data_IF_920039306690
#
_entry.id   IF_920039306690
#
_cell.length_a   1.000
_cell.length_b   1.000
_cell.length_c   1.000
_cell.angle_alpha   90.00
_cell.angle_beta   90.00
_cell.angle_gamma   90.00
#
_symmetry.space_group_name_H-M   'P 1'
#
loop_
_entity.id
_entity.type
_entity.pdbx_description
1 polymer ?
#
# COMPACT_ATOMS: atom_id res chain seq x y z
N UNK A 1 13.32 2.31 23.02
CA UNK A 1 14.21 2.31 21.96
C UNK A 1 14.07 1.21 21.04
N UNK A 2 14.22 0.02 22.04
CA UNK A 2 14.39 -1.52 21.33
C UNK A 2 13.01 -1.66 21.38
N UNK A 3 11.97 -1.49 21.48
CA UNK A 3 10.36 -1.48 21.49
C UNK A 3 9.83 -1.04 19.78
N UNK A 4 10.29 0.15 20.49
CA UNK A 4 9.98 1.28 19.26
C UNK A 4 10.26 0.74 17.78
N UNK A 5 12.22 -0.03 17.94
CA UNK A 5 11.91 -0.46 16.53
C UNK A 5 11.58 -2.18 15.58
N UNK A 6 11.28 -2.80 16.71
CA UNK A 6 10.02 -3.98 17.09
C UNK A 6 9.26 -3.53 16.35
N UNK A 7 8.54 -2.63 16.73
CA UNK A 7 6.88 -2.21 15.94
C UNK A 7 7.04 -1.92 15.16
N UNK A 8 7.86 -0.75 14.57
CA UNK A 8 8.48 -0.53 13.49
C UNK A 8 8.30 -1.25 12.28
N UNK A 9 9.44 -2.30 12.14
CA UNK A 9 9.99 -3.43 11.79
C UNK A 9 8.44 -4.32 11.57
N UNK A 10 8.02 -4.46 12.37
CA UNK A 10 6.40 -5.29 12.12
C UNK A 10 5.70 -4.53 11.47
N UNK A 11 5.54 -3.24 11.45
CA UNK A 11 4.62 -2.69 10.88
C UNK A 11 5.21 -2.73 9.25
N UNK A 12 6.16 -2.17 9.40
CA UNK A 12 6.77 -2.79 8.01
C UNK A 12 6.38 -3.93 6.97
N UNK A 13 6.58 -5.03 7.97
CA UNK A 13 6.54 -6.54 7.56
C UNK A 13 4.99 -6.99 7.12
N UNK A 14 4.09 -6.36 7.84
CA UNK A 14 2.78 -6.79 8.07
C UNK A 14 2.33 -5.31 6.44
N UNK A 15 2.63 -4.33 6.26
CA UNK A 15 2.48 -3.10 5.33
C UNK A 15 2.44 -3.87 4.07
N UNK A 16 4.03 -3.99 4.05
CA UNK A 16 4.39 -4.72 2.60
C UNK A 16 4.03 -5.87 2.43
N UNK A 17 3.63 -6.79 3.07
CA UNK A 17 2.87 -8.37 2.98
C UNK A 17 1.60 -7.69 2.40
N UNK A 18 0.68 -6.80 3.34
CA UNK A 18 -0.97 -6.49 2.39
C UNK A 18 -0.23 -5.99 1.19
N UNK A 19 0.52 -5.53 0.44
CA UNK A 19 0.68 -4.96 -0.20
C UNK A 19 1.45 -5.36 -1.37
N UNK A 20 1.94 -6.48 -1.27
CA UNK A 20 2.61 -7.76 -2.28
C UNK A 20 1.31 -8.48 -2.28
N UNK A 21 0.81 -8.77 -1.72
CA UNK A 21 -0.69 -9.49 -1.56
C UNK A 21 -1.51 -8.98 -2.78
N UNK A 22 -1.98 -7.72 -2.37
CA UNK A 22 -3.39 -7.10 -2.90
C UNK A 22 -2.80 -6.38 -4.33
N UNK A 23 -1.61 -6.22 -4.17
CA UNK A 23 -1.45 -5.51 -5.89
C UNK A 23 -0.86 -6.86 -6.73
N UNK A 24 -0.57 -7.99 -6.47
CA UNK A 24 -0.11 -9.49 -6.94
C UNK A 24 -1.79 -9.39 -7.39
N UNK A 25 -2.58 -9.61 -6.62
CA UNK A 25 -3.85 -10.51 -6.89
C UNK A 25 -4.63 -9.50 -8.22
N UNK A 26 -4.55 -7.96 -7.67
CA UNK A 26 -5.25 -7.23 -8.58
C UNK A 26 -4.75 -6.81 -9.95
N UNK A 27 -3.47 -7.25 -9.87
CA UNK A 27 -2.51 -6.82 -11.22
C UNK A 27 -2.62 -8.48 -12.29
N UNK A 28 -2.91 -9.55 -11.61
CA UNK A 28 -2.54 -10.79 -12.39
C UNK A 28 -4.45 -11.21 -12.61
N UNK A 29 -5.56 -10.76 -11.86
CA UNK A 29 -6.82 -10.68 -12.12
C UNK A 29 -7.42 -9.76 -13.07
N UNK A 30 -8.33 -10.29 -13.23
CA UNK A 30 -9.49 -9.25 -14.22
C UNK A 30 -10.18 -8.40 -13.54
N UNK A 31 -10.26 -7.28 -14.47
CA UNK A 31 -11.32 -6.52 -13.68
C UNK A 31 -12.65 -6.53 -13.16
N UNK A 32 -13.66 -7.43 -13.97
CA UNK A 32 -14.71 -8.69 -13.48
C UNK A 32 -14.00 -9.34 -12.32
N UNK A 33 -13.06 -9.79 -12.01
CA UNK A 33 -12.68 -10.99 -10.67
C UNK A 33 -12.43 -9.70 -9.84
N UNK A 34 -11.71 -8.74 -10.05
CA UNK A 34 -11.32 -7.70 -8.81
C UNK A 34 -12.78 -6.45 -8.19
N UNK A 35 -13.77 -6.36 -8.93
CA UNK A 35 -15.25 -6.04 -8.80
C UNK A 35 -16.21 -7.34 -7.92
N UNK A 36 -15.75 -8.81 -8.55
CA UNK A 36 -16.82 -9.53 -8.13
C UNK A 36 -15.87 -9.88 -6.43
N UNK A 37 -14.50 -10.05 -6.33
CA UNK A 37 -14.12 -10.39 -4.80
C UNK A 37 -14.05 -8.62 -3.98
N UNK A 38 -15.29 -7.95 -4.24
CA UNK A 38 -15.31 -6.96 -3.01
C UNK A 38 -14.51 -5.29 -3.96
N UNK A 39 -14.11 -5.13 -4.70
CA UNK A 39 -13.08 -4.02 -5.21
C UNK A 39 -14.28 -3.47 -5.87
N UNK A 40 -15.27 -2.72 -5.50
CA UNK A 40 -16.33 -2.36 -6.63
C UNK A 40 -15.88 -0.78 -7.00
N UNK A 41 -14.99 -0.48 -6.32
CA UNK A 41 -14.06 0.77 -6.65
C UNK A 41 -13.28 0.64 -7.87
N UNK A 42 -13.08 -0.66 -8.70
CA UNK A 42 -12.36 -0.89 -10.09
C UNK A 42 -13.74 -0.27 -10.84
N UNK A 43 -15.23 -0.22 -10.53
CA UNK A 43 -15.94 0.30 -11.80
C UNK A 43 -15.56 1.06 -12.20
N UNK A 44 -15.13 1.98 -11.68
CA UNK A 44 -14.60 3.70 -12.10
C UNK A 44 -13.74 3.49 -12.77
N UNK A 45 -12.88 2.84 -13.24
CA UNK A 45 -11.38 2.92 -13.62
C UNK A 45 -11.12 1.37 -14.76
N UNK A 46 -10.62 1.99 -15.82
CA UNK A 46 -9.79 1.31 -16.90
C UNK A 46 -9.24 0.44 -16.40
N UNK A 47 -9.34 -0.89 -17.24
CA UNK A 47 -8.38 -2.13 -17.10
C UNK A 47 -6.65 -1.99 -16.89
N UNK A 48 -6.54 -0.84 -17.82
CA UNK A 48 -5.04 -0.65 -17.54
C UNK A 48 -4.51 0.23 -16.60
N UNK A 49 -5.49 1.02 -16.44
CA UNK A 49 -5.18 1.98 -14.92
C UNK A 49 -5.47 1.12 -13.83
N UNK A 50 -6.37 0.28 -13.89
CA UNK A 50 -6.33 -0.90 -12.20
C UNK A 50 -4.80 -1.13 -12.26
N UNK A 51 -4.57 -1.73 -13.04
CA UNK A 51 -3.08 -2.76 -13.58
C UNK A 51 -2.04 -1.71 -13.52
N UNK A 52 -2.02 -0.62 -13.36
CA UNK A 52 -0.88 0.21 -13.14
C UNK A 52 -1.09 0.85 -11.66
N UNK A 53 -2.57 0.84 -11.43
CA UNK A 53 -2.66 1.02 -9.94
C UNK A 53 -1.71 0.10 -8.53
N UNK A 54 -2.34 -1.28 -9.49
CA UNK A 54 -1.68 -2.99 -8.75
C UNK A 54 -0.38 -2.69 -8.93
N UNK A 55 0.45 -2.50 -10.08
CA UNK A 55 1.78 -2.95 -10.26
C UNK A 55 2.81 -1.71 -9.18
N UNK A 56 2.16 -0.80 -8.64
CA UNK A 56 2.45 0.49 -7.93
C UNK A 56 2.50 -0.01 -6.19
N UNK A 57 1.38 -0.57 -6.20
CA UNK A 57 1.48 -1.40 -4.69
C UNK A 57 2.15 -2.44 -4.88
N UNK A 58 2.66 -3.41 -5.38
CA UNK A 58 3.27 -4.78 -5.91
C UNK A 58 4.65 -3.71 -5.83
N UNK A 59 4.90 -2.86 -6.43
CA UNK A 59 6.23 -2.52 -6.68
C UNK A 59 6.99 -1.74 -4.64
N UNK A 60 5.71 -0.96 -4.31
CA UNK A 60 5.43 -0.38 -2.99
C UNK A 60 5.80 -1.28 -1.88
N UNK A 61 5.36 -2.12 -2.09
CA UNK A 61 5.24 -3.50 -1.04
C UNK A 61 6.59 -3.90 -0.93
N UNK A 62 7.16 -4.39 -2.18
CA UNK A 62 8.57 -5.00 -2.05
C UNK A 62 9.91 -3.94 -1.61
N UNK A 63 9.34 -2.82 -2.11
CA UNK A 63 10.17 -1.79 -1.97
C UNK A 63 10.56 -1.33 -0.17
N UNK A 64 9.53 -1.44 0.33
CA UNK A 64 9.18 -1.83 1.47
C UNK A 64 9.61 -3.04 2.63
N UNK A 65 9.31 -4.19 2.32
CA UNK A 65 9.68 -5.17 2.96
C UNK A 65 11.19 -6.28 2.30
N UNK A 66 12.06 -5.71 1.00
CA UNK A 66 12.55 -6.60 1.19
C UNK A 66 14.02 -5.67 1.76
N UNK A 67 14.39 -4.63 1.71
CA UNK A 67 15.11 -3.47 2.43
C UNK A 67 15.23 -3.85 3.59
N UNK A 68 13.88 -4.24 4.29
CA UNK A 68 13.90 -4.31 5.68
C UNK A 68 14.30 -5.62 6.01
N UNK A 69 13.89 -7.19 5.09
CA UNK A 69 14.56 -8.27 5.15
C UNK A 69 16.12 -8.35 5.12
N UNK A 70 16.70 -7.66 4.22
CA UNK A 70 18.24 -7.44 4.00
C UNK A 70 19.31 -6.69 4.86
N UNK A 71 17.88 -5.64 5.74
CA UNK A 71 18.72 -4.61 6.73
C UNK A 71 19.81 -3.85 5.93
N UNK A 72 19.54 -3.06 4.91
CA UNK A 72 19.90 -2.10 3.90
C UNK A 72 18.75 -1.67 2.86
N UNK A 73 19.55 -0.86 2.55
CA UNK A 73 18.61 -0.04 1.15
C UNK A 73 17.64 0.66 1.25
N UNK A 74 18.41 1.58 2.57
CA UNK A 74 16.56 2.11 3.58
C UNK A 74 15.83 3.20 2.78
N UNK A 75 16.85 3.94 1.10
CA UNK A 75 15.68 4.62 0.72
C UNK A 75 14.89 3.85 -0.22
N UNK A 76 14.92 2.33 -0.06
CA UNK A 76 13.64 2.11 -1.63
C UNK A 76 12.57 1.91 0.26
N UNK A 77 13.12 1.89 0.99
CA UNK A 77 12.01 1.60 2.27
C UNK A 77 11.19 2.99 2.08
N UNK A 78 12.26 4.33 2.32
CA UNK A 78 11.40 5.39 2.13
C UNK A 78 10.38 5.98 0.86
N UNK A 79 11.34 5.25 -0.06
CA UNK A 79 10.56 5.90 -1.48
C UNK A 79 8.97 4.93 -1.55
N UNK A 80 9.17 3.59 -1.21
CA UNK A 80 8.11 2.30 -1.17
C UNK A 80 7.16 3.29 -0.57
N UNK A 81 7.11 3.45 0.92
CA UNK A 81 5.99 3.96 2.21
C UNK A 81 5.83 5.01 1.55
N UNK A 82 6.32 6.37 1.13
CA UNK A 82 6.01 7.36 0.23
C UNK A 82 4.59 7.36 -0.88
N UNK A 83 5.16 6.28 -2.16
CA UNK A 83 4.49 5.89 -2.74
C UNK A 83 3.09 5.13 -2.19
N UNK A 84 3.16 4.79 -0.97
CA UNK A 84 1.88 4.12 -0.50
C UNK A 84 1.15 4.97 -0.16
N UNK A 85 2.05 6.30 0.78
CA UNK A 85 0.86 7.59 1.20
C UNK A 85 0.16 7.75 0.30
N UNK A 86 0.95 8.42 -1.03
CA UNK A 86 0.32 8.75 -2.53
C UNK A 86 -0.80 7.55 -2.86
N UNK A 87 -0.73 6.13 -2.79
CA UNK A 87 -1.78 5.43 -3.41
C UNK A 87 -3.07 5.56 -2.31
N UNK A 88 -2.52 5.51 -1.05
CA UNK A 88 -3.80 5.79 0.18
C UNK A 88 -4.89 6.57 -0.04
N UNK A 89 -3.80 8.00 0.10
CA UNK A 89 -4.71 9.33 -0.20
C UNK A 89 -5.60 9.26 -1.56
N UNK A 90 -4.90 8.69 -2.67
CA UNK A 90 -6.02 8.75 -3.38
C UNK A 90 -7.55 7.64 -3.58
N UNK A 91 -6.83 6.26 -3.15
CA UNK A 91 -7.80 5.54 -2.37
C UNK A 91 -8.65 5.74 -1.68
N UNK A 92 -8.15 6.36 -0.58
CA UNK A 92 -9.43 7.56 0.32
C UNK A 92 -10.33 8.55 -0.46
N UNK A 93 -9.83 9.21 -1.16
CA UNK A 93 -10.85 10.02 -2.22
C UNK A 93 -11.66 9.26 -2.93
N UNK A 94 -11.32 7.88 -3.61
CA UNK A 94 -12.17 7.36 -4.52
C UNK A 94 -13.18 6.64 -3.35
N UNK A 95 -12.80 6.31 -2.16
CA UNK A 95 -13.90 5.60 -1.70
C UNK A 95 -14.81 6.35 -0.88
N UNK A 96 -13.96 7.64 -0.12
CA UNK A 96 -15.38 8.56 0.00
C UNK A 96 -15.97 9.02 -0.88
N UNK A 97 -15.59 9.50 -2.15
CA UNK A 97 -16.38 9.46 -3.36
C UNK A 97 -17.47 8.35 -3.47
N UNK A 98 -17.11 7.40 -3.42
CA UNK A 98 -17.96 6.29 -3.51
C UNK A 98 -19.00 5.58 -2.32
N UNK A 99 -18.89 6.42 -1.23
CA UNK A 99 -19.52 6.28 0.46
C UNK A 99 -19.53 5.13 0.63
N UNK A 100 -18.07 4.47 0.42
CA UNK A 100 -17.80 3.58 0.62
C UNK A 100 -16.56 4.04 2.10
N UNK A 101 -17.24 4.04 2.41
CA UNK A 101 -16.41 4.76 4.33
C UNK A 101 -16.24 3.42 4.78
N UNK A 102 -16.42 2.62 5.01
CA UNK A 102 -15.73 1.14 5.77
C UNK A 102 -14.19 1.18 4.80
N UNK A 103 -14.25 1.24 3.26
CA UNK A 103 -12.88 1.10 2.64
C UNK A 103 -12.16 2.26 3.11
N UNK A 104 -13.26 3.36 2.74
CA UNK A 104 -11.85 4.45 3.81
C UNK A 104 -11.39 4.24 4.82
N UNK A 105 -11.40 3.86 5.84
CA UNK A 105 -10.91 3.58 7.05
C UNK A 105 -10.11 3.04 7.44
N UNK A 106 -10.47 1.94 6.54
CA UNK A 106 -9.40 1.02 6.86
C UNK A 106 -7.93 1.32 5.95
N UNK A 107 -8.17 2.19 4.68
CA UNK A 107 -6.98 3.10 3.88
C UNK A 107 -6.66 4.01 5.23
N UNK A 108 -7.46 4.43 5.66
CA UNK A 108 -6.84 5.55 6.73
C UNK A 108 -5.81 5.13 7.85
N UNK A 109 -5.97 4.06 7.73
CA UNK A 109 -4.92 3.19 8.88
C UNK A 109 -3.67 2.38 8.32
N UNK A 110 -3.50 1.98 6.85
CA UNK A 110 -2.67 2.00 6.01
C UNK A 110 -1.87 3.64 5.77
N UNK A 111 -2.31 4.41 5.68
CA UNK A 111 -2.05 5.80 5.34
C UNK A 111 -0.98 6.05 6.29
N UNK A 112 -1.71 6.04 7.60
CA UNK A 112 -0.99 6.33 8.99
C UNK A 112 -0.12 5.79 9.18
N UNK A 113 0.11 3.76 8.90
CA UNK A 113 1.44 3.20 9.26
C UNK A 113 2.27 3.98 8.23
N UNK A 114 1.84 4.03 6.46
CA UNK A 114 2.78 4.52 5.99
C UNK A 114 4.02 5.46 5.94
N UNK A 115 2.70 6.60 6.79
CA UNK A 115 3.29 8.14 7.11
C UNK A 115 4.40 7.47 8.25
N UNK A 116 3.92 7.06 9.08
CA UNK A 116 5.17 6.79 10.17
C UNK A 116 5.73 6.14 9.83
N UNK A 117 6.00 5.16 8.85
CA UNK A 117 7.03 4.54 8.41
C UNK A 117 8.16 5.41 7.36
N UNK A 118 7.48 6.04 6.90
CA UNK A 118 7.97 7.06 5.74
C UNK A 118 8.79 8.20 6.65
N UNK A 119 8.15 8.64 8.03
CA UNK A 119 9.06 9.66 8.77
C UNK A 119 10.06 8.74 9.37
N UNK A 120 10.40 7.58 10.32
CA UNK A 120 11.06 7.16 10.81
C UNK A 120 12.67 6.44 9.54
N UNK A 121 11.82 6.41 8.08
CA UNK A 121 12.71 5.85 7.45
C UNK A 121 13.36 7.08 6.54
N UNK A 122 12.96 8.60 6.47
CA UNK A 122 13.81 9.14 5.70
C UNK A 122 15.18 9.68 5.75
N UNK A 123 15.51 9.79 4.65
CA UNK A 123 16.92 10.43 5.33
C UNK A 123 17.13 11.31 5.81
N UNK A 124 18.46 11.35 6.78
CA UNK A 124 19.46 12.37 6.88
C UNK A 124 19.74 13.63 6.30
#
# INVERSE_FOLDING_TARGET
MAITLWIIQGLLGLLGLIFVITGSFKFFQSKEKVIASGGTWAEDFKPGIIKLIAGLELISGLSVIVPAILRQGQYFTFAGASCIVLIMTGSIYTHIRRKEFKHAIINLVFLLMALLITYQCKPS
#
